data_IF_492162466514
#
_entry.id   IF_492162466514
#
_cell.length_a   1.000
_cell.length_b   1.000
_cell.length_c   1.000
_cell.angle_alpha   90.00
_cell.angle_beta   90.00
_cell.angle_gamma   90.00
#
_symmetry.space_group_name_H-M   'P 1'
#
loop_
_entity.id
_entity.type
_entity.pdbx_description
1 polymer ?
#
# COMPACT_ATOMS: atom_id res chain seq x y z
N UNK A 1 -7.52 42.55 4.97
CA UNK A 1 -6.19 41.46 4.89
C UNK A 1 -6.07 40.53 5.80
N UNK A 2 -7.56 39.80 6.49
CA UNK A 2 -7.38 38.64 7.17
C UNK A 2 -7.89 37.08 6.70
N UNK A 3 -8.53 37.82 5.26
CA UNK A 3 -9.27 36.66 4.66
C UNK A 3 -8.11 35.51 3.91
N UNK A 4 -6.87 35.94 3.66
CA UNK A 4 -5.95 35.89 2.38
C UNK A 4 -4.86 34.51 3.31
N UNK A 5 -4.72 35.25 4.54
CA UNK A 5 -4.40 34.18 5.57
C UNK A 5 -4.44 32.92 5.81
N UNK A 6 -5.85 33.17 6.00
CA UNK A 6 -6.72 31.88 6.34
C UNK A 6 -6.78 30.66 5.63
N UNK A 7 -6.36 30.81 4.30
CA UNK A 7 -6.76 29.76 3.44
C UNK A 7 -5.21 29.22 3.27
N UNK A 8 -4.21 29.66 3.63
CA UNK A 8 -2.57 29.30 3.66
C UNK A 8 -2.23 28.43 5.04
N UNK A 9 -3.04 28.29 5.78
CA UNK A 9 -2.47 27.74 7.19
C UNK A 9 -3.78 26.39 7.36
N UNK A 10 -4.30 26.28 6.26
CA UNK A 10 -4.67 24.71 6.19
C UNK A 10 -4.65 24.01 4.96
N UNK A 11 -3.49 23.84 3.89
CA UNK A 11 -3.37 23.26 3.20
C UNK A 11 -2.95 21.70 3.98
N UNK A 12 -3.53 21.03 4.50
CA UNK A 12 -3.34 20.20 5.41
C UNK A 12 -2.08 18.77 3.53
N UNK A 13 -0.92 18.50 3.68
CA UNK A 13 -0.18 17.51 2.80
C UNK A 13 -1.02 16.62 3.18
N UNK A 14 -1.94 16.43 1.87
CA UNK A 14 -2.42 14.78 1.60
C UNK A 14 -1.86 13.87 1.22
N UNK A 15 -1.80 12.73 2.18
CA UNK A 15 -1.03 11.83 1.37
C UNK A 15 -2.09 10.21 1.19
N UNK A 16 -2.17 10.41 0.42
CA UNK A 16 -2.95 9.25 -0.03
C UNK A 16 -2.86 8.26 -1.60
N UNK A 17 -2.54 6.87 -1.00
CA UNK A 17 -2.43 6.23 -2.61
C UNK A 17 -3.63 4.85 -3.03
N UNK A 18 -3.86 4.95 -4.05
CA UNK A 18 -4.43 3.66 -4.35
C UNK A 18 -4.34 2.89 -5.64
N UNK A 19 -4.35 1.68 -5.44
CA UNK A 19 -3.17 0.96 -6.46
C UNK A 19 -4.39 -0.54 -6.89
N UNK A 20 -4.41 -0.91 -7.98
CA UNK A 20 -4.74 -1.74 -8.58
C UNK A 20 -4.24 -2.78 -9.00
N UNK A 21 -4.47 -3.78 -9.37
CA UNK A 21 -3.67 -5.37 -10.41
C UNK A 21 -5.06 -6.35 -10.47
N UNK A 22 -5.08 -6.73 -11.84
CA UNK A 22 -5.72 -8.02 -12.26
C UNK A 22 -4.31 -8.91 -12.94
N UNK A 23 -3.76 -9.97 -12.18
CA UNK A 23 -2.99 -10.50 -12.54
C UNK A 23 -3.95 -12.06 -13.02
N UNK A 24 -3.97 -12.48 -14.12
CA UNK A 24 -4.85 -13.87 -14.49
C UNK A 24 -3.15 -14.79 -14.36
N UNK A 25 -2.72 -15.42 -13.06
CA UNK A 25 -1.46 -16.44 -13.09
C UNK A 25 -2.06 -17.41 -13.24
N UNK A 26 -2.00 -18.41 -14.26
CA UNK A 26 -2.46 -19.59 -15.32
C UNK A 26 -1.39 -20.73 -15.17
N UNK A 27 0.31 -20.48 -14.52
CA UNK A 27 1.22 -21.11 -14.87
C UNK A 27 1.18 -22.26 -13.76
N UNK A 28 0.73 -21.88 -12.82
CA UNK A 28 1.00 -23.00 -11.80
C UNK A 28 1.84 -22.49 -10.55
N UNK A 29 2.73 -21.75 -11.23
CA UNK A 29 3.62 -21.15 -10.25
C UNK A 29 3.40 -20.85 -8.63
N UNK A 30 4.08 -21.44 -7.69
CA UNK A 30 3.84 -20.59 -6.41
C UNK A 30 4.70 -19.47 -6.16
N UNK A 31 4.39 -18.24 -5.99
CA UNK A 31 5.08 -16.96 -5.93
C UNK A 31 5.66 -17.06 -4.37
N UNK A 32 6.43 -17.21 -3.63
CA UNK A 32 7.09 -17.02 -2.57
C UNK A 32 8.23 -16.08 -2.12
N UNK A 33 7.77 -14.91 -1.28
CA UNK A 33 8.48 -14.43 -0.76
C UNK A 33 8.16 -12.50 -1.98
N UNK A 34 7.71 -12.91 -2.91
CA UNK A 34 7.50 -11.82 -4.10
C UNK A 34 6.89 -10.69 -3.83
N UNK A 35 7.44 -9.48 -3.80
CA UNK A 35 6.69 -8.11 -3.73
C UNK A 35 5.31 -7.80 -4.17
N UNK A 36 4.35 -7.38 -4.17
CA UNK A 36 3.12 -7.22 -4.61
C UNK A 36 2.88 -5.93 -5.88
N UNK A 37 2.94 -5.75 -6.62
CA UNK A 37 3.11 -4.69 -7.55
C UNK A 37 2.07 -4.31 -7.89
N UNK A 38 1.39 -3.14 -7.74
CA UNK A 38 -0.03 -2.61 -8.16
C UNK A 38 0.16 -1.68 -9.50
N UNK A 39 0.64 -1.98 -10.60
CA UNK A 39 1.32 -0.95 -11.47
C UNK A 39 -0.19 -0.06 -11.89
N UNK A 40 -1.39 -0.32 -11.92
CA UNK A 40 -2.36 0.49 -12.21
C UNK A 40 -2.33 1.75 -11.28
N UNK A 41 -2.36 2.52 -11.13
CA UNK A 41 -2.49 4.23 -10.26
C UNK A 41 -4.07 4.79 -10.35
N UNK A 42 -4.62 4.84 -9.27
CA UNK A 42 -6.22 5.56 -9.28
C UNK A 42 -5.90 6.83 -9.07
N UNK A 43 -5.00 6.38 -7.80
CA UNK A 43 -4.70 7.63 -6.81
C UNK A 43 -3.08 7.82 -6.25
N UNK A 44 -2.51 8.77 -6.06
CA UNK A 44 -1.44 9.09 -5.81
C UNK A 44 -0.77 10.36 -5.27
N UNK A 45 -1.55 10.81 -4.16
CA UNK A 45 -0.99 12.19 -3.76
C UNK A 45 -0.14 12.19 -2.97
N UNK A 46 0.91 13.30 -2.78
CA UNK A 46 1.91 13.23 -2.39
C UNK A 46 3.30 11.75 -3.17
N UNK A 47 3.22 11.29 -4.14
CA UNK A 47 3.63 10.26 -4.58
C UNK A 47 4.25 9.39 -4.19
N UNK A 48 4.18 8.97 -2.97
CA UNK A 48 4.75 8.17 -1.84
C UNK A 48 4.56 6.29 -2.56
N UNK A 49 3.98 6.49 -3.64
CA UNK A 49 3.73 5.07 -4.04
C UNK A 49 4.77 4.94 -5.45
N UNK A 50 5.73 3.96 -5.43
CA UNK A 50 6.38 3.53 -6.53
C UNK A 50 5.11 1.88 -7.03
N UNK A 51 4.61 2.23 -8.11
CA UNK A 51 3.94 1.39 -9.23
C UNK A 51 4.83 0.11 -10.16
N UNK A 52 6.21 0.58 -9.98
CA UNK A 52 7.19 -0.29 -10.79
C UNK A 52 7.50 -1.16 -9.88
N UNK A 53 7.76 -0.64 -8.72
CA UNK A 53 8.49 -1.66 -7.77
C UNK A 53 7.50 -1.91 -6.39
N UNK A 54 6.59 -1.58 -6.42
CA UNK A 54 5.45 -1.91 -5.75
C UNK A 54 5.45 -1.51 -3.87
N UNK A 55 6.21 -0.50 -3.81
CA UNK A 55 6.80 0.01 -2.42
C UNK A 55 6.43 1.72 -2.28
N UNK A 56 6.05 1.72 -1.38
CA UNK A 56 5.34 3.00 -0.52
C UNK A 56 6.74 3.91 0.33
N UNK A 57 7.08 4.91 -0.08
CA UNK A 57 7.99 5.73 0.64
C UNK A 57 7.25 6.85 1.31
N UNK A 58 7.53 6.94 2.24
CA UNK A 58 6.35 8.19 3.31
C UNK A 58 7.13 9.31 3.19
N UNK A 59 6.30 10.12 2.34
CA UNK A 59 6.56 11.69 2.04
C UNK A 59 6.90 12.77 3.15
N UNK A 60 6.04 12.42 3.97
CA UNK A 60 6.24 13.29 5.29
C UNK A 60 6.26 12.04 6.59
N UNK A 61 6.28 12.81 7.90
CA UNK A 61 6.43 11.41 8.81
C UNK A 61 5.13 12.00 9.85
N UNK A 62 4.93 10.56 9.53
CA UNK A 62 3.34 10.17 10.01
C UNK A 62 2.58 8.92 10.17
N UNK A 63 1.55 8.87 10.94
CA UNK A 63 0.38 7.81 10.78
C UNK A 63 0.01 7.16 9.51
N UNK A 64 0.40 6.28 9.01
CA UNK A 64 -0.19 5.85 7.94
C UNK A 64 -1.46 4.45 7.97
N UNK A 65 -2.47 4.20 7.47
CA UNK A 65 -3.16 3.48 7.54
C UNK A 65 -3.20 2.66 5.93
N UNK A 66 -2.35 1.64 5.98
CA UNK A 66 -2.50 0.53 4.57
C UNK A 66 -3.74 -0.26 4.82
N UNK A 67 -3.65 -0.59 3.68
CA UNK A 67 -5.26 -1.58 3.54
C UNK A 67 -4.64 -2.37 2.13
N UNK A 68 -5.00 -3.74 2.00
CA UNK A 68 -4.95 -4.50 0.98
C UNK A 68 -5.82 -5.60 0.81
N UNK A 69 -6.36 -5.85 -0.25
CA UNK A 69 -7.16 -7.00 -0.41
C UNK A 69 -6.81 -7.87 -1.94
N UNK A 70 -6.84 -9.33 -1.89
CA UNK A 70 -6.61 -9.62 -2.89
C UNK A 70 -7.70 -11.06 -3.01
N UNK A 71 -8.03 -11.12 -3.96
CA UNK A 71 -8.83 -12.57 -4.73
C UNK A 71 -8.24 -13.58 -5.29
N UNK A 72 -7.74 -14.48 -4.92
CA UNK A 72 -7.27 -15.40 -5.94
C UNK A 72 -8.17 -16.14 -6.92
N UNK A 73 -8.52 -16.21 -8.26
CA UNK A 73 -9.40 -16.67 -8.75
C UNK A 73 -9.71 -18.09 -8.58
N UNK A 74 -8.83 -18.59 -7.79
CA UNK A 74 -8.99 -20.17 -7.33
C UNK A 74 -8.62 -20.53 -6.03
N UNK A 75 -9.52 -21.13 -5.12
CA UNK A 75 -9.50 -21.29 -3.65
C UNK A 75 -8.10 -21.78 -3.30
N UNK A 76 -7.42 -20.93 -2.64
CA UNK A 76 -5.89 -21.13 -2.21
C UNK A 76 -5.60 -20.44 -1.29
N UNK A 77 -4.68 -20.77 -0.29
CA UNK A 77 -3.70 -20.15 0.38
C UNK A 77 -2.96 -18.96 0.10
N UNK A 78 -3.41 -17.81 0.64
CA UNK A 78 -2.80 -16.68 0.66
C UNK A 78 -1.98 -16.22 1.51
N UNK A 79 -0.39 -16.01 1.81
CA UNK A 79 -0.13 -15.06 2.75
C UNK A 79 0.21 -13.78 2.25
N UNK A 80 -0.14 -13.17 3.72
CA UNK A 80 -0.01 -11.50 3.05
C UNK A 80 0.57 -10.83 4.75
N UNK A 81 2.04 -9.79 3.70
CA UNK A 81 2.95 -9.04 5.28
C UNK A 81 2.96 -7.99 4.58
N UNK A 82 3.15 -6.72 5.16
CA UNK A 82 3.42 -5.75 5.34
C UNK A 82 4.84 -5.57 5.98
N UNK A 83 5.89 -4.93 5.35
CA UNK A 83 7.39 -4.99 5.33
C UNK A 83 7.84 -3.82 5.77
N UNK A 84 9.08 -3.17 6.36
CA UNK A 84 9.45 -2.17 6.76
C UNK A 84 10.70 -2.13 6.21
N UNK A 85 11.73 -2.04 5.32
CA UNK A 85 12.78 -1.91 5.51
C UNK A 85 13.41 -3.36 5.02
N UNK A 86 12.75 -4.66 5.18
CA UNK A 86 13.10 -6.08 5.02
C UNK A 86 12.45 -6.34 6.02
N UNK A 87 11.96 -5.81 7.19
CA UNK A 87 11.54 -6.44 8.21
C UNK A 87 9.75 -6.73 8.38
N UNK A 88 9.27 -7.77 8.62
CA UNK A 88 7.99 -7.86 8.56
C UNK A 88 7.50 -7.32 9.80
N UNK A 89 6.38 -5.94 9.29
CA UNK A 89 5.65 -5.28 10.53
C UNK A 89 4.69 -6.35 10.64
N UNK A 90 4.06 -7.26 9.72
CA UNK A 90 2.26 -7.84 10.09
C UNK A 90 2.75 -8.69 9.51
N UNK A 91 2.53 -10.17 9.60
CA UNK A 91 2.24 -11.43 9.19
C UNK A 91 0.85 -11.99 9.32
N UNK A 92 0.03 -12.85 8.05
CA UNK A 92 -1.20 -13.28 7.91
C UNK A 92 -1.50 -14.13 6.95
N UNK A 93 -1.83 -15.73 7.61
CA UNK A 93 -2.09 -16.58 6.81
C UNK A 93 -3.82 -16.76 6.34
N UNK A 94 -3.88 -17.03 5.31
CA UNK A 94 -5.79 -16.29 4.90
C UNK A 94 -5.38 -17.90 3.72
N UNK A 95 -6.74 -18.16 3.58
CA UNK A 95 -7.32 -19.37 3.02
C UNK A 95 -8.25 -19.41 1.45
N UNK A 96 -8.86 -18.18 1.41
CA UNK A 96 -9.32 -18.21 0.28
C UNK A 96 -9.49 -16.79 -0.37
N UNK A 97 -10.02 -15.60 0.57
CA UNK A 97 -9.66 -13.91 0.12
C UNK A 97 -8.80 -13.35 1.26
N UNK A 98 -8.04 -12.54 0.75
CA UNK A 98 -7.21 -12.12 1.85
C UNK A 98 -7.13 -10.57 1.61
N UNK A 99 -7.69 -10.21 3.17
CA UNK A 99 -7.60 -8.41 2.94
C UNK A 99 -6.50 -8.55 4.43
N UNK A 100 -5.87 -7.52 4.42
CA UNK A 100 -4.69 -6.66 5.62
C UNK A 100 -5.04 -5.60 5.71
N UNK A 101 -5.29 -5.19 6.79
CA UNK A 101 -5.07 -3.83 7.44
C UNK A 101 -3.45 -3.76 8.57
N UNK A 102 -3.52 -2.41 8.06
CA UNK A 102 -1.82 -2.10 9.64
C UNK A 102 -2.27 -0.80 9.39
N UNK A 103 -1.96 -0.21 10.76
CA UNK A 103 -1.53 1.25 11.16
C UNK A 103 -0.17 1.05 11.64
N UNK A 104 0.66 2.29 10.89
CA UNK A 104 2.10 2.57 11.07
C UNK A 104 2.55 3.91 11.24
N UNK A 105 3.46 3.84 12.22
CA UNK A 105 4.12 5.46 11.77
C UNK A 105 5.43 4.74 11.24
N UNK A 106 5.40 6.41 10.27
CA UNK A 106 6.57 6.36 9.56
C UNK A 106 6.95 7.50 9.91
N UNK A 107 8.35 7.48 9.29
CA UNK A 107 9.58 8.99 9.39
C UNK A 107 9.82 9.07 7.92
N UNK A 108 9.64 10.17 7.52
CA UNK A 108 10.52 10.52 6.11
C UNK A 108 11.61 10.62 6.55
N UNK A 109 12.53 10.45 5.09
CA UNK A 109 13.87 10.04 5.08
C UNK A 109 14.71 11.61 5.00
#
# INVERSE_FOLDING_TARGET
MAKKELKEYITASTVTFQATYLRLVTDGVEHVDETLIFPTIIVNHGDGYDNTTGVFTAPISGMYLFTVQICPAKPTSVFLAFFNMDNPIRRLKLKTTASKKALVNLQMW
#
